data_IF_506879548262
#
_entry.id   IF_506879548262
#
_cell.length_a   1.000
_cell.length_b   1.000
_cell.length_c   1.000
_cell.angle_alpha   90.00
_cell.angle_beta   90.00
_cell.angle_gamma   90.00
#
_symmetry.space_group_name_H-M   'P 1'
#
loop_
_entity.id
_entity.type
_entity.pdbx_description
1 polymer ?
#
# COMPACT_ATOMS: atom_id res chain seq x y z
N UNK A 1 1.17 -65.01 -12.81
CA UNK A 1 1.88 -63.74 -12.71
C UNK A 1 0.90 -62.86 -12.66
N UNK A 2 1.50 -62.00 -11.34
CA UNK A 2 0.85 -60.92 -10.73
C UNK A 2 0.62 -59.59 -11.05
N UNK A 3 -0.32 -59.07 -11.68
CA UNK A 3 -0.15 -57.89 -12.59
C UNK A 3 -0.47 -56.70 -11.19
N UNK A 4 1.04 -55.97 -10.83
CA UNK A 4 0.62 -54.81 -10.42
C UNK A 4 0.24 -53.36 -10.67
N UNK A 5 -1.34 -52.95 -10.56
CA UNK A 5 -1.64 -51.77 -11.16
C UNK A 5 -1.01 -50.37 -10.60
N UNK A 6 -0.13 -49.77 -11.16
CA UNK A 6 0.49 -48.78 -10.85
C UNK A 6 -0.44 -47.69 -11.17
N UNK A 7 -1.11 -47.24 -10.19
CA UNK A 7 -1.89 -45.89 -9.83
C UNK A 7 -1.34 -44.59 -9.94
N UNK A 8 -1.17 -44.01 -10.78
CA UNK A 8 -0.61 -42.78 -11.10
C UNK A 8 -1.68 -41.46 -10.49
N UNK A 9 -1.69 -41.61 -9.21
CA UNK A 9 -2.33 -40.11 -8.17
C UNK A 9 -1.59 -39.02 -9.30
N UNK A 10 -2.29 -38.14 -10.13
CA UNK A 10 -1.86 -36.91 -10.50
C UNK A 10 -2.62 -36.00 -9.54
N UNK A 11 -1.93 -34.98 -8.41
CA UNK A 11 -2.62 -33.85 -7.61
C UNK A 11 -2.57 -32.95 -8.20
N UNK A 12 -3.24 -32.33 -8.67
CA UNK A 12 -3.83 -31.23 -9.04
C UNK A 12 -3.59 -29.89 -8.00
N UNK A 13 -2.18 -29.78 -8.19
CA UNK A 13 -1.83 -28.66 -7.01
C UNK A 13 -2.49 -27.45 -7.27
N UNK A 14 -3.59 -27.14 -6.56
CA UNK A 14 -4.36 -25.86 -6.74
C UNK A 14 -3.57 -24.78 -5.89
N UNK A 15 -2.83 -23.98 -6.93
CA UNK A 15 -2.37 -22.45 -6.85
C UNK A 15 -3.43 -21.57 -6.60
N UNK A 16 -3.55 -20.92 -5.35
CA UNK A 16 -4.50 -19.74 -5.30
C UNK A 16 -4.36 -18.74 -5.96
N UNK A 17 -5.41 -18.01 -6.96
CA UNK A 17 -5.06 -16.73 -8.11
C UNK A 17 -4.62 -16.08 -7.28
N UNK A 18 -3.33 -15.34 -8.13
CA UNK A 18 -2.97 -14.50 -7.54
C UNK A 18 -3.55 -13.42 -7.61
N UNK A 19 -3.65 -12.57 -6.60
CA UNK A 19 -4.52 -11.38 -6.20
C UNK A 19 -3.65 -10.31 -6.94
N UNK A 20 -4.51 -9.29 -7.82
CA UNK A 20 -3.53 -8.50 -8.36
C UNK A 20 -3.06 -7.18 -7.88
N UNK A 21 -2.05 -6.85 -8.12
CA UNK A 21 -2.03 -5.73 -7.44
C UNK A 21 -2.34 -4.45 -8.16
N UNK A 22 -2.74 -3.47 -7.30
CA UNK A 22 -4.11 -2.42 -7.51
C UNK A 22 -3.27 -1.26 -6.92
N UNK A 23 -3.06 -0.04 -7.75
CA UNK A 23 -2.30 0.81 -7.13
C UNK A 23 -3.18 1.99 -6.89
N UNK A 24 -3.09 2.90 -5.87
CA UNK A 24 -4.18 3.78 -5.43
C UNK A 24 -4.55 4.94 -6.50
N UNK A 25 -5.14 5.70 -6.70
CA UNK A 25 -5.22 6.74 -7.67
C UNK A 25 -4.70 8.09 -6.61
N UNK A 26 -3.63 8.61 -7.40
CA UNK A 26 -2.69 9.96 -7.04
C UNK A 26 -3.55 10.92 -7.06
N UNK A 27 -3.36 12.35 -6.78
CA UNK A 27 -4.03 13.84 -6.27
C UNK A 27 -3.99 14.35 -7.79
N UNK A 28 -3.55 14.20 -8.88
CA UNK A 28 -3.59 14.32 -10.49
C UNK A 28 -5.04 14.15 -10.56
N UNK A 29 -5.82 12.80 -9.96
CA UNK A 29 -6.57 12.67 -10.87
C UNK A 29 -8.31 13.66 -9.92
N UNK A 30 -7.63 14.27 -8.67
CA UNK A 30 -8.84 15.11 -8.51
C UNK A 30 -8.96 16.11 -9.43
N UNK A 31 -8.02 16.38 -10.61
CA UNK A 31 -8.81 17.52 -11.31
C UNK A 31 -8.55 18.90 -10.54
N UNK A 32 -7.61 19.47 -9.68
CA UNK A 32 -6.66 20.40 -8.89
C UNK A 32 -8.10 20.80 -7.99
N UNK A 33 -9.00 19.67 -7.22
CA UNK A 33 -9.84 19.77 -6.25
C UNK A 33 -8.92 19.33 -4.99
N UNK A 34 -8.74 20.11 -4.14
CA UNK A 34 -8.20 19.82 -2.38
C UNK A 34 -9.16 19.02 -1.86
N UNK A 35 -8.40 17.70 -1.22
CA UNK A 35 -9.10 16.58 -0.84
C UNK A 35 -8.84 17.20 0.94
N UNK A 36 -10.38 17.79 1.49
CA UNK A 36 -10.32 17.17 3.08
C UNK A 36 -10.01 15.90 3.69
N UNK A 37 -8.96 16.06 4.69
CA UNK A 37 -8.67 14.93 5.39
C UNK A 37 -8.59 15.42 6.63
N UNK A 38 -7.69 14.41 7.90
CA UNK A 38 -7.05 14.47 9.24
C UNK A 38 -6.07 15.79 8.93
N UNK A 39 -5.51 15.00 8.19
CA UNK A 39 -3.81 15.67 8.33
C UNK A 39 -3.83 17.05 7.39
N UNK A 40 -4.76 16.79 5.75
CA UNK A 40 -5.03 18.36 5.31
C UNK A 40 -5.25 19.62 6.02
N UNK A 41 -5.66 19.10 6.65
CA UNK A 41 -6.42 20.39 7.75
C UNK A 41 -5.66 20.50 8.55
N UNK A 42 -4.70 19.80 8.82
CA UNK A 42 -3.33 20.21 10.05
C UNK A 42 -3.79 19.83 11.43
N UNK A 43 -4.96 18.95 11.56
CA UNK A 43 -5.30 18.30 12.68
C UNK A 43 -4.60 17.20 13.68
N UNK A 44 -3.27 16.93 12.64
CA UNK A 44 -2.81 16.06 13.12
C UNK A 44 -1.22 16.42 13.71
N UNK A 45 -0.40 16.63 14.86
CA UNK A 45 0.70 16.76 14.86
C UNK A 45 2.00 15.42 14.45
N UNK A 46 3.09 15.79 14.67
CA UNK A 46 3.96 14.58 13.79
C UNK A 46 3.40 13.57 14.79
N UNK A 47 3.72 13.19 16.07
CA UNK A 47 3.47 12.79 16.77
C UNK A 47 2.15 11.28 16.63
N UNK A 48 1.20 12.52 16.31
CA UNK A 48 0.01 11.56 15.59
C UNK A 48 0.16 10.71 14.38
N UNK A 49 0.81 11.27 13.45
CA UNK A 49 0.89 10.93 11.82
C UNK A 49 2.39 9.62 12.50
N UNK A 50 3.06 9.68 13.33
CA UNK A 50 4.28 8.49 13.63
C UNK A 50 3.16 7.19 14.41
N UNK A 51 2.26 7.86 15.31
CA UNK A 51 1.48 6.90 16.26
C UNK A 51 0.49 5.75 15.30
N UNK A 52 0.09 6.86 14.32
CA UNK A 52 -0.64 5.77 12.91
C UNK A 52 -0.39 5.06 12.33
N UNK A 53 0.73 5.22 11.78
CA UNK A 53 1.65 4.68 10.48
C UNK A 53 2.42 3.65 11.59
N UNK A 54 2.60 3.60 12.79
CA UNK A 54 3.53 2.40 13.38
C UNK A 54 2.30 1.11 13.41
N UNK A 55 0.78 1.65 13.74
CA UNK A 55 0.00 0.67 13.86
C UNK A 55 -0.13 -0.11 12.41
N UNK A 56 0.59 0.13 11.61
CA UNK A 56 0.26 -1.23 10.71
C UNK A 56 -0.71 -0.59 9.58
N UNK A 57 -1.68 0.58 9.70
CA UNK A 57 -2.55 0.83 9.15
C UNK A 57 -3.25 0.19 7.49
N UNK A 58 -4.22 0.16 7.02
CA UNK A 58 -4.59 -0.56 5.77
C UNK A 58 -3.85 0.86 4.67
N UNK A 59 -4.12 0.63 3.29
CA UNK A 59 -4.07 1.27 2.39
C UNK A 59 -5.22 2.20 2.53
N UNK A 60 -6.50 1.62 2.56
CA UNK A 60 -7.49 3.01 2.84
C UNK A 60 -7.26 3.50 3.49
N UNK A 61 -6.97 3.03 5.08
CA UNK A 61 -6.95 4.11 6.65
C UNK A 61 -5.71 4.96 6.08
N UNK A 62 -4.70 4.89 5.37
CA UNK A 62 -3.71 5.60 4.93
C UNK A 62 -4.56 6.90 4.15
N UNK A 63 -5.59 6.65 3.17
CA UNK A 63 -5.72 7.38 2.06
C UNK A 63 -6.85 8.47 2.83
N UNK A 64 -7.48 7.76 3.64
CA UNK A 64 -8.67 8.31 4.35
C UNK A 64 -7.94 9.44 5.50
N UNK A 65 -6.81 9.24 6.16
CA UNK A 65 -5.72 10.31 6.75
C UNK A 65 -4.94 11.39 6.28
N UNK A 66 -4.30 10.54 5.23
CA UNK A 66 -3.66 11.66 4.36
C UNK A 66 -3.51 12.20 3.12
N UNK A 67 -5.02 11.67 2.56
CA UNK A 67 -5.41 11.83 1.39
C UNK A 67 -4.39 10.83 0.05
N UNK A 68 -5.03 11.59 -1.09
CA UNK A 68 -4.25 10.44 -2.07
C UNK A 68 -2.97 11.14 -1.99
N UNK A 69 -1.52 10.27 -2.59
CA UNK A 69 -0.35 10.62 -2.98
C UNK A 69 -0.35 11.50 -4.11
N UNK A 70 0.44 11.95 -3.81
CA UNK A 70 1.34 12.58 -5.45
C UNK A 70 1.80 11.98 -6.25
N UNK A 71 2.78 10.90 -5.89
CA UNK A 71 3.07 9.66 -7.05
C UNK A 71 2.89 8.32 -6.16
N UNK A 72 2.71 7.49 -6.78
CA UNK A 72 2.60 6.17 -6.69
C UNK A 72 3.93 5.38 -7.14
N UNK A 73 4.34 4.50 -6.64
CA UNK A 73 5.35 3.65 -7.09
C UNK A 73 5.37 1.80 -6.58
N UNK A 74 5.72 0.50 -7.38
CA UNK A 74 5.97 -0.04 -6.92
C UNK A 74 7.01 -0.99 -7.27
N UNK A 75 7.83 -1.88 -6.27
CA UNK A 75 9.07 -2.20 -6.81
C UNK A 75 8.98 -3.53 -7.73
N UNK A 76 9.91 -4.02 -7.89
CA UNK A 76 10.45 -4.67 -9.29
C UNK A 76 9.97 -5.81 -9.01
N UNK A 77 9.82 -6.18 -8.06
CA UNK A 77 9.53 -7.93 -6.95
C UNK A 77 7.67 -7.84 -6.97
N UNK A 78 6.91 -6.44 -7.05
CA UNK A 78 5.44 -6.41 -6.75
C UNK A 78 5.27 -6.52 -5.23
N UNK A 79 6.45 -6.23 -4.38
CA UNK A 79 5.78 -6.74 -3.00
C UNK A 79 5.83 -5.48 -1.85
N UNK A 80 6.30 -3.88 -2.52
CA UNK A 80 5.63 -2.97 -1.72
C UNK A 80 5.44 -2.29 -2.84
N UNK A 81 4.29 -1.31 -2.10
CA UNK A 81 4.20 -0.12 -3.01
C UNK A 81 4.54 1.32 -2.21
N UNK A 82 4.80 2.40 -3.07
CA UNK A 82 5.27 3.77 -2.44
C UNK A 82 4.38 4.65 -2.57
N UNK A 83 4.02 5.06 -1.66
CA UNK A 83 2.90 6.70 -1.66
C UNK A 83 4.06 7.66 -1.18
N UNK A 84 4.12 8.05 -2.29
CA UNK A 84 4.51 9.42 -1.87
C UNK A 84 3.96 10.96 -1.43
N UNK A 85 4.19 11.41 -0.51
CA UNK A 85 3.51 12.78 -0.44
C UNK A 85 4.78 14.17 0.01
N UNK A 86 4.03 15.21 -1.16
CA UNK A 86 5.24 16.64 -0.83
C UNK A 86 4.74 17.25 0.03
N UNK A 87 5.39 17.39 1.47
CA UNK A 87 5.24 18.30 2.07
C UNK A 87 6.00 19.43 1.75
N UNK A 88 4.91 20.75 1.64
CA UNK A 88 5.37 21.98 0.51
C UNK A 88 6.41 22.88 1.72
N UNK A 89 6.38 22.56 3.03
CA UNK A 89 7.00 23.24 4.40
C UNK A 89 8.63 23.43 4.11
N UNK A 90 8.92 22.05 3.43
CA UNK A 90 10.06 21.27 3.60
C UNK A 90 10.46 21.06 2.52
N UNK A 91 9.66 21.33 1.40
CA UNK A 91 9.63 21.13 -0.28
C UNK A 91 10.82 19.67 0.10
N UNK A 92 9.94 18.84 -0.03
CA UNK A 92 10.53 17.27 -0.28
C UNK A 92 9.07 16.03 -0.17
N UNK A 93 9.31 15.16 -0.13
CA UNK A 93 8.70 13.84 -0.20
C UNK A 93 8.44 13.25 1.45
N UNK A 94 7.88 12.89 2.10
CA UNK A 94 7.59 11.94 2.61
C UNK A 94 7.12 10.73 2.32
N UNK A 95 7.24 9.25 2.81
CA UNK A 95 6.99 8.12 2.12
C UNK A 95 6.26 7.39 3.13
N UNK A 96 5.30 6.61 2.53
CA UNK A 96 4.88 5.21 3.20
C UNK A 96 5.42 4.17 2.68
N UNK A 97 5.26 2.83 2.73
CA UNK A 97 5.40 1.64 2.66
C UNK A 97 4.35 0.75 2.49
N UNK A 98 3.46 0.30 1.91
CA UNK A 98 2.40 -0.39 1.97
C UNK A 98 2.84 -1.37 1.59
N UNK A 99 2.42 -3.09 2.24
CA UNK A 99 2.80 -4.10 1.34
C UNK A 99 1.88 -4.64 0.33
N UNK A 100 2.05 -5.38 -0.50
CA UNK A 100 1.64 -5.20 -1.87
C UNK A 100 0.93 -6.41 -1.57
N UNK A 101 1.52 -7.53 -0.41
CA UNK A 101 0.59 -8.90 0.04
C UNK A 101 -0.22 -8.45 1.49
N UNK A 102 -0.22 -7.91 2.10
CA UNK A 102 -1.12 -7.67 2.98
C UNK A 102 -1.79 -6.13 3.01
N UNK A 103 -1.53 -5.76 2.30
CA UNK A 103 -2.19 -4.33 1.68
C UNK A 103 -2.29 -2.90 3.67
N UNK A 104 -1.02 -3.34 3.99
CA UNK A 104 -1.04 -2.49 5.03
C UNK A 104 0.32 -1.80 5.26
N UNK A 105 0.77 -0.74 6.09
CA UNK A 105 2.04 0.31 6.27
C UNK A 105 2.87 -1.27 6.48
N UNK A 106 4.06 -1.48 5.82
CA UNK A 106 5.07 -1.96 6.60
C UNK A 106 6.39 -1.10 6.69
N UNK A 107 6.55 -0.35 6.73
CA UNK A 107 7.50 1.53 6.50
C UNK A 107 6.96 2.63 6.04
N UNK A 108 7.71 3.65 6.61
CA UNK A 108 7.28 5.01 6.59
C UNK A 108 8.76 6.04 6.88
N UNK A 109 9.17 6.76 6.00
CA UNK A 109 9.92 8.03 6.14
C UNK A 109 8.90 9.82 5.89
N UNK A 110 8.72 9.81 7.52
CA UNK A 110 8.04 11.23 8.04
C UNK A 110 9.02 11.79 8.80
N UNK A 111 9.38 13.29 8.37
CA UNK A 111 9.78 14.06 8.60
C UNK A 111 9.33 15.46 9.02
#
# INVERSE_FOLDING_TARGET
>A
MRLFLFTFVFSCVFFPPVKPIVLPPIKKTLSGKKQETLYTLGYMSEYDIWDFLKDSPTENEVLDIFGLPDSVWIDEQEITKFLYYFISDMQDYNIIEISAKTDSVSGFEWD
#
